data_IF_046034188191
#
_entry.id   IF_046034188191
#
_cell.length_a   1.000
_cell.length_b   1.000
_cell.length_c   1.000
_cell.angle_alpha   90.00
_cell.angle_beta   90.00
_cell.angle_gamma   90.00
#
_symmetry.space_group_name_H-M   'P 1'
#
loop_
_entity.id
_entity.type
_entity.pdbx_description
1 polymer ?
#
# COMPACT_ATOMS: atom_id res chain seq x y z
N UNK A 1 -21.59 14.17 23.32
CA UNK A 1 -21.90 12.39 22.84
C UNK A 1 -23.00 12.26 23.71
N UNK A 2 -23.79 11.65 22.96
CA UNK A 2 -25.20 10.81 23.73
C UNK A 2 -25.31 9.32 23.94
N UNK A 3 -24.40 8.49 23.60
CA UNK A 3 -24.29 7.45 23.74
C UNK A 3 -22.53 6.86 23.18
N UNK A 4 -22.41 5.62 23.96
CA UNK A 4 -20.69 5.76 23.74
C UNK A 4 -20.22 5.36 22.17
N UNK A 5 -21.15 4.90 20.91
CA UNK A 5 -20.27 5.11 19.39
C UNK A 5 -20.53 6.33 19.28
N UNK A 6 -21.32 7.17 18.92
CA UNK A 6 -21.03 9.02 19.32
C UNK A 6 -19.48 9.43 19.58
N UNK A 7 -19.57 8.59 20.71
CA UNK A 7 -17.85 8.92 21.88
C UNK A 7 -16.85 8.80 20.89
N UNK A 8 -16.69 7.84 20.41
CA UNK A 8 -15.74 7.08 19.67
C UNK A 8 -15.68 7.78 18.63
N UNK A 9 -17.00 8.04 17.73
CA UNK A 9 -16.67 9.18 16.05
C UNK A 9 -16.06 10.64 16.63
N UNK A 10 -16.31 11.12 17.52
CA UNK A 10 -16.27 12.29 18.03
C UNK A 10 -14.69 12.99 17.94
N UNK A 11 -13.80 11.69 18.78
CA UNK A 11 -12.40 11.88 18.69
C UNK A 11 -11.39 10.61 18.65
N UNK A 12 -10.53 10.62 18.65
CA UNK A 12 -9.35 9.60 18.81
C UNK A 12 -8.57 9.45 20.29
N UNK A 13 -8.94 10.54 20.83
CA UNK A 13 -8.69 11.04 22.35
C UNK A 13 -9.40 10.61 23.20
N UNK A 14 -10.65 10.41 22.83
CA UNK A 14 -12.41 10.50 23.73
C UNK A 14 -12.25 8.78 24.15
N UNK A 15 -12.80 8.50 25.37
CA UNK A 15 -13.02 7.41 25.80
C UNK A 15 -14.58 7.53 26.39
N UNK A 16 -15.57 6.46 26.97
CA UNK A 16 -16.98 6.51 27.61
C UNK A 16 -16.27 5.20 28.81
N UNK A 17 -17.01 6.63 29.55
CA UNK A 17 -17.07 5.50 31.19
C UNK A 17 -18.65 4.95 31.36
N UNK A 18 -18.96 3.19 31.47
CA UNK A 18 -19.35 2.75 31.85
C UNK A 18 -19.70 2.47 32.86
N UNK A 19 -19.27 3.02 33.81
CA UNK A 19 -19.42 2.67 35.46
C UNK A 19 -20.81 3.59 35.78
N UNK A 20 -21.59 2.79 36.75
CA UNK A 20 -23.43 3.22 37.04
C UNK A 20 -23.42 4.68 37.60
N UNK A 21 -22.11 4.24 38.51
CA UNK A 21 -21.85 5.84 40.05
C UNK A 21 -20.72 6.78 39.59
N UNK A 22 -20.27 6.43 37.88
CA UNK A 22 -19.47 7.96 37.77
C UNK A 22 -20.24 9.32 37.61
N UNK A 23 -21.89 9.26 37.09
CA UNK A 23 -22.74 10.44 36.92
C UNK A 23 -22.98 10.99 38.25
N UNK A 24 -22.32 12.28 38.48
CA UNK A 24 -23.16 12.74 40.33
C UNK A 24 -24.43 12.98 39.78
N UNK A 25 -25.24 13.56 40.81
CA UNK A 25 -26.30 13.85 40.62
C UNK A 25 -26.43 15.12 39.95
N UNK A 26 -27.49 15.65 38.78
CA UNK A 26 -27.61 16.81 38.04
C UNK A 26 -26.39 16.71 36.41
N UNK A 27 -26.03 15.74 36.68
CA UNK A 27 -24.87 15.65 35.52
C UNK A 27 -25.73 14.67 34.38
N UNK A 28 -25.59 15.77 32.98
CA UNK A 28 -26.07 14.63 32.27
C UNK A 28 -25.37 13.65 31.08
N UNK A 29 -25.49 12.97 30.97
CA UNK A 29 -25.47 11.63 30.10
C UNK A 29 -24.20 11.67 29.12
N UNK A 30 -24.16 12.66 28.72
CA UNK A 30 -23.21 13.36 28.00
C UNK A 30 -21.55 13.66 28.47
N UNK A 31 -21.68 13.44 29.96
CA UNK A 31 -20.44 13.51 31.04
C UNK A 31 -19.63 11.93 30.33
N UNK A 32 -20.17 11.41 30.52
CA UNK A 32 -19.45 10.01 29.89
C UNK A 32 -18.88 10.26 29.14
N UNK A 33 -18.40 10.74 27.97
CA UNK A 33 -17.78 11.25 26.98
C UNK A 33 -16.86 11.88 27.17
N UNK A 34 -15.27 12.29 27.46
CA UNK A 34 -14.52 12.93 27.47
C UNK A 34 -13.21 12.32 26.96
N UNK A 35 -12.25 13.26 27.47
CA UNK A 35 -10.85 12.81 27.24
C UNK A 35 -10.18 11.66 27.98
N UNK A 36 -9.28 11.21 27.46
CA UNK A 36 -9.06 9.67 28.67
C UNK A 36 -8.57 9.96 29.86
N UNK A 37 -7.50 11.21 30.09
CA UNK A 37 -6.76 11.81 30.96
C UNK A 37 -8.04 12.57 31.82
N UNK A 38 -8.99 13.21 31.35
CA UNK A 38 -10.30 13.77 32.26
C UNK A 38 -11.08 12.93 32.75
N UNK A 39 -11.18 11.72 32.18
CA UNK A 39 -11.89 10.18 33.08
C UNK A 39 -11.39 10.08 34.03
N UNK A 40 -10.31 9.87 33.87
CA UNK A 40 -9.14 9.07 35.46
C UNK A 40 -9.11 9.64 36.26
N UNK A 41 -9.13 11.64 35.79
CA UNK A 41 -9.10 12.44 36.95
C UNK A 41 -10.42 12.77 37.48
N UNK A 42 -11.85 12.07 37.01
CA UNK A 42 -12.95 12.46 37.04
C UNK A 42 -13.27 10.99 38.36
N UNK A 43 -12.48 9.97 38.35
CA UNK A 43 -12.52 8.74 39.11
C UNK A 43 -13.59 7.72 38.25
N UNK A 44 -13.23 7.95 36.95
CA UNK A 44 -13.66 6.65 36.10
C UNK A 44 -12.71 5.32 36.10
N UNK A 45 -12.73 4.15 36.91
CA UNK A 45 -12.08 3.11 36.84
C UNK A 45 -11.37 3.04 35.52
N UNK A 46 -10.27 2.50 35.25
CA UNK A 46 -9.92 2.06 33.57
C UNK A 46 -10.50 1.20 32.59
N UNK A 47 -10.59 -0.18 33.73
CA UNK A 47 -11.62 -1.08 33.50
C UNK A 47 -13.41 -0.84 33.13
N UNK A 48 -13.59 0.14 33.38
CA UNK A 48 -15.08 1.16 33.38
C UNK A 48 -14.90 1.96 31.67
N UNK A 49 -13.78 1.92 31.26
CA UNK A 49 -13.65 3.21 30.05
C UNK A 49 -13.56 2.43 29.10
N UNK A 50 -13.97 2.67 28.15
CA UNK A 50 -14.29 1.84 27.00
C UNK A 50 -14.10 2.69 26.13
N UNK A 51 -12.53 2.15 25.05
CA UNK A 51 -12.23 3.05 24.06
C UNK A 51 -11.35 2.23 23.04
N UNK A 52 -12.51 1.78 22.48
CA UNK A 52 -11.43 0.58 20.90
C UNK A 52 -10.73 1.57 20.12
N UNK A 53 -9.44 0.74 20.25
CA UNK A 53 -8.22 1.55 19.49
C UNK A 53 -8.26 1.08 18.00
N UNK A 54 -7.64 1.28 16.74
CA UNK A 54 -7.48 0.64 16.17
C UNK A 54 -6.44 -0.45 15.75
N UNK A 55 -5.89 -1.04 15.09
CA UNK A 55 -5.21 -2.51 14.81
C UNK A 55 -4.90 -2.33 13.76
N UNK A 56 -3.62 -3.34 13.59
CA UNK A 56 -2.89 -3.63 12.06
C UNK A 56 -2.56 -4.93 12.60
N UNK A 57 -3.18 -5.86 11.54
CA UNK A 57 -3.32 -7.33 11.15
C UNK A 57 -2.35 -8.17 10.02
N UNK A 58 -1.20 -8.52 9.55
CA UNK A 58 -0.71 -8.63 8.38
C UNK A 58 -1.19 -10.16 8.05
N UNK A 59 -2.39 -10.22 6.98
CA UNK A 59 -2.43 -11.80 6.32
C UNK A 59 -1.60 -12.35 5.31
N UNK A 60 -1.03 -11.61 4.82
CA UNK A 60 0.24 -12.37 4.16
C UNK A 60 1.19 -11.48 3.59
N UNK A 61 2.63 -11.71 3.81
CA UNK A 61 4.00 -11.56 3.92
C UNK A 61 5.13 -12.29 3.22
N UNK A 62 4.53 -12.23 2.44
CA UNK A 62 5.80 -13.21 1.53
C UNK A 62 7.12 -12.06 1.50
N UNK A 63 8.21 -12.75 1.50
CA UNK A 63 9.35 -12.04 1.86
C UNK A 63 9.72 -11.64 0.10
N UNK A 64 10.60 -10.45 -0.19
CA UNK A 64 11.45 -10.14 -1.18
C UNK A 64 12.12 -10.89 -1.54
N UNK A 65 11.84 -11.29 -2.69
CA UNK A 65 13.00 -12.23 -4.07
C UNK A 65 14.39 -11.22 -3.80
N UNK A 66 15.18 -12.52 -3.50
CA UNK A 66 16.74 -12.31 -3.69
C UNK A 66 17.33 -12.44 -5.10
N UNK A 67 16.92 -12.23 -6.18
CA UNK A 67 17.49 -12.48 -7.25
C UNK A 67 18.24 -11.79 -8.19
N UNK A 68 19.42 -12.69 -7.77
CA UNK A 68 20.57 -12.47 -8.72
C UNK A 68 21.01 -12.79 -9.52
N UNK A 69 22.22 -12.36 -10.93
CA UNK A 69 21.99 -12.54 -11.94
C UNK A 69 23.34 -13.54 -12.22
N UNK A 70 22.75 -14.88 -12.96
CA UNK A 70 23.30 -16.24 -12.72
C UNK A 70 23.44 -17.64 -11.16
N UNK A 71 22.39 -17.32 -10.50
CA UNK A 71 22.02 -18.07 -9.87
C UNK A 71 20.77 -19.01 -10.81
N UNK A 72 21.15 -20.18 -10.65
CA UNK A 72 20.73 -21.65 -11.24
C UNK A 72 18.94 -21.95 -11.11
N UNK A 73 18.51 -21.02 -10.29
CA UNK A 73 16.68 -20.94 -10.54
C UNK A 73 16.44 -20.02 -11.08
N UNK A 74 15.82 -20.25 -12.53
CA UNK A 74 15.02 -19.34 -13.29
C UNK A 74 13.62 -19.51 -12.53
N UNK A 75 13.51 -18.04 -11.69
CA UNK A 75 12.51 -18.02 -11.29
C UNK A 75 11.17 -17.29 -11.85
N UNK A 76 10.42 -18.20 -12.22
CA UNK A 76 9.17 -17.41 -13.14
C UNK A 76 8.67 -15.87 -12.25
N UNK A 77 8.00 -15.15 -13.82
CA UNK A 77 8.01 -13.68 -13.32
C UNK A 77 6.79 -13.89 -12.16
N UNK A 78 5.48 -14.68 -12.13
CA UNK A 78 4.59 -14.90 -10.77
C UNK A 78 5.37 -15.25 -9.78
N UNK A 79 6.04 -15.69 -9.26
CA UNK A 79 7.18 -16.25 -8.00
C UNK A 79 7.89 -15.11 -7.70
N UNK A 80 8.19 -14.01 -8.23
CA UNK A 80 8.93 -13.13 -7.88
C UNK A 80 8.25 -11.66 -7.01
N UNK A 81 8.92 -11.71 -5.84
CA UNK A 81 7.83 -10.92 -4.96
C UNK A 81 9.12 -9.64 -4.69
N UNK A 82 8.37 -8.54 -5.27
CA UNK A 82 9.37 -7.44 -5.13
C UNK A 82 8.56 -6.48 -4.33
N UNK A 83 7.71 -6.35 -3.58
CA UNK A 83 6.90 -5.76 -2.42
C UNK A 83 6.52 -6.65 -1.38
N UNK A 84 6.65 -5.66 -0.60
CA UNK A 84 5.77 -7.01 0.91
C UNK A 84 5.87 -5.84 2.38
N UNK A 85 4.32 -6.02 2.89
CA UNK A 85 3.28 -6.96 2.72
C UNK A 85 2.43 -7.15 1.64
N UNK A 86 2.01 -8.21 1.34
CA UNK A 86 0.70 -8.52 0.20
C UNK A 86 -0.90 -7.57 0.47
N UNK A 87 -0.78 -8.64 1.93
CA UNK A 87 -2.42 -8.63 2.26
C UNK A 87 -1.87 -8.37 3.76
N UNK A 88 -2.87 -7.26 4.47
CA UNK A 88 -3.03 -6.37 5.40
C UNK A 88 -4.15 -6.58 5.96
N UNK A 89 -4.83 -5.95 6.87
CA UNK A 89 -5.86 -5.70 8.06
C UNK A 89 -5.88 -4.88 8.72
N UNK A 90 -6.70 -3.35 8.42
CA UNK A 90 -6.48 -2.45 9.37
C UNK A 90 -7.61 -1.90 10.10
N UNK A 91 -7.93 -2.27 11.23
CA UNK A 91 -8.86 -1.39 11.94
C UNK A 91 -8.73 -0.19 12.11
N UNK A 92 -9.93 0.92 11.80
CA UNK A 92 -9.31 2.24 12.13
C UNK A 92 -10.49 2.56 13.19
N UNK A 93 -9.83 3.45 14.01
CA UNK A 93 -10.75 4.26 14.96
C UNK A 93 -10.63 5.87 14.43
N UNK A 94 -11.83 6.53 14.31
CA UNK A 94 -11.65 8.24 13.73
C UNK A 94 -11.09 8.79 14.60
N UNK A 95 -10.29 9.19 13.35
CA UNK A 95 -9.31 10.41 13.50
C UNK A 95 -7.81 9.69 14.35
N UNK A 96 -7.96 8.58 14.30
CA UNK A 96 -6.56 8.16 14.60
C UNK A 96 -5.82 7.22 13.44
N UNK A 97 -4.61 8.08 12.90
CA UNK A 97 -3.91 6.95 11.83
C UNK A 97 -3.31 5.52 11.99
N UNK A 98 -3.19 5.16 11.25
CA UNK A 98 -2.73 3.55 11.03
C UNK A 98 -1.34 3.22 10.32
N UNK A 99 -0.62 3.12 11.13
CA UNK A 99 0.87 2.94 10.15
C UNK A 99 1.44 1.73 9.78
N UNK A 100 1.95 1.24 8.89
CA UNK A 100 2.13 0.38 8.41
C UNK A 100 3.70 0.30 7.52
N UNK A 101 4.92 -0.26 7.52
CA UNK A 101 5.70 -0.20 6.58
C UNK A 101 5.49 -1.21 5.59
N UNK A 102 6.05 -0.47 3.99
CA UNK A 102 5.65 -1.20 2.33
C UNK A 102 7.57 -1.00 2.45
N UNK A 103 7.67 -2.81 2.21
CA UNK A 103 9.49 -3.03 1.85
C UNK A 103 8.96 -3.04 -0.16
N UNK A 104 9.74 -1.96 -0.41
CA UNK A 104 10.30 -2.25 -1.81
C UNK A 104 11.64 -2.92 -2.04
N UNK A 105 11.72 -3.59 -2.70
CA UNK A 105 12.95 -4.30 -3.26
C UNK A 105 12.87 -4.29 -5.36
N UNK A 106 13.95 -3.83 -6.17
CA UNK A 106 13.84 -4.13 -7.48
C UNK A 106 14.48 -5.30 -7.62
N UNK A 107 13.59 -6.23 -8.55
CA UNK A 107 14.14 -7.15 -8.76
C UNK A 107 15.39 -7.06 -10.09
N UNK A 108 16.72 -7.86 -10.05
CA UNK A 108 17.40 -8.12 -11.12
C UNK A 108 16.85 -9.18 -11.96
N UNK A 109 17.43 -8.68 -13.09
CA UNK A 109 17.00 -9.88 -14.81
C UNK A 109 15.36 -9.56 -14.44
N UNK A 110 14.23 -8.73 -14.44
CA UNK A 110 12.89 -8.58 -14.87
C UNK A 110 12.83 -8.69 -15.92
N UNK A 111 11.78 -9.36 -16.48
CA UNK A 111 11.27 -9.40 -18.08
C UNK A 111 11.01 -8.10 -18.23
N UNK A 112 11.20 -7.63 -19.61
CA UNK A 112 10.91 -6.46 -20.29
C UNK A 112 10.11 -6.78 -21.71
N UNK A 113 9.64 -5.83 -22.10
CA UNK A 113 8.41 -5.90 -22.94
C UNK A 113 8.36 -4.69 -23.39
N UNK A 114 8.74 -4.73 -24.62
CA UNK A 114 8.88 -2.95 -25.33
C UNK A 114 8.10 -3.04 -27.02
N UNK A 115 7.00 -2.14 -26.82
CA UNK A 115 6.05 -1.94 -28.47
C UNK A 115 6.47 -0.68 -28.66
N UNK A 116 6.85 -0.76 -29.79
CA UNK A 116 7.51 0.36 -30.97
C UNK A 116 5.99 1.19 -31.47
N UNK A 117 5.67 1.98 -31.09
CA UNK A 117 4.79 2.21 -32.05
C UNK A 117 5.33 3.46 -33.15
N UNK A 118 5.31 3.25 -34.21
CA UNK A 118 5.89 4.28 -34.93
C UNK A 118 4.80 5.05 -35.72
N UNK A 119 4.87 6.33 -36.39
CA UNK A 119 4.25 6.97 -37.51
C UNK A 119 4.83 6.89 -38.68
N UNK A 120 4.22 6.41 -40.09
CA UNK A 120 4.50 6.00 -41.09
C UNK A 120 4.02 6.95 -42.06
N UNK A 121 3.80 8.34 -41.60
CA UNK A 121 3.88 9.00 -42.39
C UNK A 121 4.56 9.80 -43.48
N UNK A 122 4.75 10.62 -44.40
CA UNK A 122 5.71 10.97 -45.58
C UNK A 122 6.92 11.86 -44.66
N UNK A 123 6.74 12.45 -43.67
CA UNK A 123 7.73 12.94 -43.01
C UNK A 123 8.96 12.07 -42.45
N UNK A 124 8.47 10.67 -42.01
CA UNK A 124 8.81 9.61 -41.56
C UNK A 124 9.42 8.53 -42.27
N UNK A 125 9.74 8.98 -43.48
CA UNK A 125 10.22 8.48 -44.90
C UNK A 125 11.66 8.19 -44.74
N UNK A 126 12.65 8.81 -44.37
CA UNK A 126 14.18 8.95 -44.14
C UNK A 126 14.36 8.06 -42.96
N UNK A 127 13.67 8.20 -41.62
CA UNK A 127 13.55 7.16 -40.65
C UNK A 127 13.49 6.20 -40.47
N UNK A 128 12.56 5.56 -41.35
CA UNK A 128 12.57 4.34 -41.52
C UNK A 128 13.45 3.40 -41.92
N UNK A 129 14.40 3.94 -42.86
CA UNK A 129 15.36 3.46 -43.10
C UNK A 129 16.62 3.16 -42.03
N UNK A 130 16.36 3.21 -40.75
CA UNK A 130 17.40 3.74 -39.64
C UNK A 130 16.63 2.81 -38.47
N UNK A 131 15.24 2.86 -38.55
CA UNK A 131 14.50 2.00 -37.60
C UNK A 131 14.91 0.85 -37.73
N UNK A 132 15.17 -0.25 -39.03
CA UNK A 132 15.51 -1.57 -39.62
C UNK A 132 16.46 -1.97 -38.68
N UNK A 133 17.69 -1.30 -38.39
CA UNK A 133 18.86 -2.10 -38.04
C UNK A 133 18.24 -1.82 -36.66
N UNK A 134 17.67 -0.64 -35.88
CA UNK A 134 17.18 -0.58 -34.82
C UNK A 134 16.80 -1.35 -33.78
N UNK A 135 16.05 -2.40 -34.47
CA UNK A 135 15.27 -3.42 -33.86
C UNK A 135 16.00 -4.49 -33.67
N UNK A 136 17.12 -4.65 -34.20
CA UNK A 136 18.34 -5.88 -34.13
C UNK A 136 19.34 -5.41 -32.84
N UNK A 137 19.76 -4.27 -32.96
CA UNK A 137 20.73 -3.63 -32.05
C UNK A 137 19.99 -3.16 -30.95
N UNK A 138 18.47 -2.80 -30.81
CA UNK A 138 18.25 -3.03 -29.17
C UNK A 138 18.04 -4.23 -28.44
N UNK A 139 17.86 -5.10 -29.42
CA UNK A 139 17.74 -6.57 -28.78
C UNK A 139 19.33 -6.92 -28.32
N UNK A 140 20.17 -6.56 -28.84
CA UNK A 140 21.22 -7.17 -28.27
C UNK A 140 21.76 -6.36 -27.15
N UNK A 141 21.62 -5.24 -27.65
CA UNK A 141 21.76 -4.34 -26.29
C UNK A 141 20.87 -4.54 -24.78
N UNK A 142 19.79 -4.79 -25.13
CA UNK A 142 18.64 -5.39 -24.04
C UNK A 142 19.14 -6.62 -23.41
N UNK A 143 19.89 -7.71 -24.00
CA UNK A 143 20.00 -8.68 -23.59
C UNK A 143 21.48 -9.00 -22.39
N UNK A 144 22.00 -7.45 -22.71
CA UNK A 144 22.66 -7.46 -21.27
C UNK A 144 21.65 -6.35 -19.95
N UNK A 145 21.08 -5.94 -20.60
CA UNK A 145 19.89 -5.72 -19.06
C UNK A 145 19.09 -6.97 -18.16
N UNK A 146 18.31 -7.51 -19.57
CA UNK A 146 17.60 -8.87 -18.93
C UNK A 146 17.40 -9.90 -20.12
N UNK A 147 17.77 -11.02 -19.45
CA UNK A 147 17.51 -12.70 -20.30
C UNK A 147 16.43 -12.64 -20.75
N UNK A 148 15.44 -12.19 -20.35
CA UNK A 148 14.12 -11.97 -20.94
C UNK A 148 13.57 -10.54 -21.73
N UNK A 149 13.71 -10.63 -22.94
CA UNK A 149 12.76 -9.08 -23.65
C UNK A 149 12.41 -9.70 -24.65
N UNK A 150 11.14 -9.21 -24.79
CA UNK A 150 10.09 -8.67 -26.20
C UNK A 150 9.87 -7.80 -26.58
N UNK A 151 9.66 -8.00 -27.76
CA UNK A 151 10.28 -6.65 -28.84
C UNK A 151 8.86 -6.74 -30.03
N UNK A 152 7.41 -5.77 -29.65
CA UNK A 152 6.52 -5.85 -31.04
C UNK A 152 6.56 -4.39 -31.49
N UNK A 153 5.75 -4.63 -32.95
CA UNK A 153 6.49 -3.32 -34.04
C UNK A 153 4.43 -2.94 -33.97
N UNK A 154 4.11 -2.25 -33.50
CA UNK A 154 2.91 -1.07 -34.39
C UNK A 154 3.18 -0.17 -35.43
N UNK A 155 2.25 0.57 -36.67
CA UNK A 155 2.49 1.41 -37.23
C UNK A 155 0.84 2.57 -37.39
N UNK A 156 1.26 3.34 -36.90
CA UNK A 156 -0.08 4.54 -37.57
C UNK A 156 -0.30 5.28 -38.97
N UNK A 157 -0.92 5.49 -39.33
CA UNK A 157 -0.92 6.79 -40.04
C UNK A 157 -2.56 7.41 -39.98
N UNK A 158 -2.36 8.64 -40.76
CA UNK A 158 -3.80 9.08 -40.88
C UNK A 158 -3.98 9.87 -42.44
#
# INVERSE_FOLDING_TARGET
AKSCGECIQAGPNCGWCTNSTFLQEGMPTSARCDDLEALKKKGCHPDDIENPRGSRDIKKNKNVTNRSKGTAEKLQPEDITQIQPQQLVLQLRSGEPQTFTLKFKRAEDYPIDLYYLMDLSYSMKDDLENVKSLGTDLMNEMRRVTSDFRIGFGSFVE
#
